data_IF_270489748565
#
_entry.id   IF_270489748565
#
_cell.length_a   1.000
_cell.length_b   1.000
_cell.length_c   1.000
_cell.angle_alpha   90.00
_cell.angle_beta   90.00
_cell.angle_gamma   90.00
#
_symmetry.space_group_name_H-M   'P 1'
#
loop_
_entity.id
_entity.type
_entity.pdbx_description
1 polymer ?
#
# COMPACT_ATOMS: atom_id res chain seq x y z
N UNK A 1 17.18 35.18 -13.61
CA UNK A 1 17.17 33.47 -13.44
C UNK A 1 16.76 33.43 -11.75
N UNK A 2 15.21 32.90 -11.81
CA UNK A 2 14.65 32.90 -10.55
C UNK A 2 14.91 31.33 -10.36
N UNK A 3 15.71 31.20 -8.82
CA UNK A 3 15.78 29.44 -8.64
C UNK A 3 14.87 29.16 -7.92
N UNK A 4 14.42 27.37 -7.86
CA UNK A 4 12.95 26.84 -8.22
C UNK A 4 12.97 26.74 -6.64
N UNK A 5 11.54 27.56 -6.13
CA UNK A 5 10.87 27.58 -4.78
C UNK A 5 10.81 25.79 -4.06
N UNK A 6 11.88 25.98 -3.28
CA UNK A 6 11.85 24.92 -1.81
C UNK A 6 11.01 24.57 -2.08
N UNK A 7 10.27 22.90 -2.47
CA UNK A 7 9.09 22.34 -2.21
C UNK A 7 9.24 21.86 -0.77
N UNK A 8 8.38 21.88 0.21
CA UNK A 8 8.56 21.75 1.27
C UNK A 8 8.95 20.28 1.56
N UNK A 9 9.91 19.54 2.04
CA UNK A 9 10.19 18.21 1.99
C UNK A 9 8.63 17.77 2.62
N UNK A 10 8.31 16.89 2.23
CA UNK A 10 7.12 15.73 2.60
C UNK A 10 7.45 15.45 4.09
N UNK A 11 6.57 15.80 5.09
CA UNK A 11 7.27 15.33 6.54
C UNK A 11 7.01 13.81 7.12
N UNK A 12 6.90 12.84 6.47
CA UNK A 12 6.65 11.73 6.56
C UNK A 12 7.53 11.12 5.63
N UNK A 13 8.30 10.75 7.00
CA UNK A 13 9.81 10.10 6.73
C UNK A 13 9.79 8.74 7.64
N UNK A 14 9.25 7.60 7.16
CA UNK A 14 9.56 6.19 7.65
C UNK A 14 11.11 5.94 7.57
N UNK A 15 11.95 6.51 8.48
CA UNK A 15 13.17 5.85 8.60
C UNK A 15 13.33 4.50 9.03
N UNK A 16 13.36 3.94 7.62
CA UNK A 16 13.83 2.18 8.26
C UNK A 16 15.29 1.85 8.53
N UNK A 17 15.17 1.60 9.41
CA UNK A 17 16.66 1.17 9.86
C UNK A 17 17.07 2.03 11.28
N UNK A 18 16.11 2.36 11.81
CA UNK A 18 16.11 3.06 13.22
C UNK A 18 16.54 2.28 14.19
N UNK A 19 15.80 0.93 14.24
CA UNK A 19 15.92 0.05 15.34
C UNK A 19 17.20 -0.50 15.10
N UNK A 20 18.43 -0.86 14.59
CA UNK A 20 19.67 -1.00 14.37
C UNK A 20 19.71 -2.18 13.65
N UNK A 21 18.63 -2.14 12.58
CA UNK A 21 18.44 -3.04 11.61
C UNK A 21 19.82 -2.87 10.41
N UNK A 22 20.92 -3.83 10.48
CA UNK A 22 21.63 -3.23 8.99
C UNK A 22 21.06 -2.92 7.82
N UNK A 23 21.95 -1.77 7.10
CA UNK A 23 21.28 -1.48 5.94
C UNK A 23 21.35 -2.83 5.04
N UNK A 24 20.36 -3.79 4.56
CA UNK A 24 20.75 -4.45 3.65
C UNK A 24 21.59 -4.40 2.37
N UNK A 25 22.43 -5.53 2.11
CA UNK A 25 23.72 -5.45 1.58
C UNK A 25 23.39 -4.29 0.15
N UNK A 26 24.18 -3.78 -1.21
CA UNK A 26 24.19 -3.29 -2.31
C UNK A 26 23.02 -1.92 -2.52
N UNK A 27 22.36 -1.69 -1.32
CA UNK A 27 21.34 -0.83 -1.63
C UNK A 27 19.80 -1.07 -0.99
N UNK A 28 19.81 -2.41 -0.68
CA UNK A 28 18.69 -3.05 -0.26
C UNK A 28 18.38 -3.11 1.11
N UNK A 29 17.30 -1.96 1.37
CA UNK A 29 16.84 -2.06 2.84
C UNK A 29 15.39 -2.97 2.81
N UNK A 30 15.84 -3.84 4.63
CA UNK A 30 15.27 -4.74 5.35
C UNK A 30 14.20 -4.18 6.04
N UNK A 31 12.86 -4.54 6.16
CA UNK A 31 12.06 -3.93 6.95
C UNK A 31 11.62 -5.29 7.85
N UNK A 32 11.25 -4.80 9.43
CA UNK A 32 10.97 -6.11 10.22
C UNK A 32 9.94 -6.34 10.26
N UNK A 33 9.17 -5.32 9.69
CA UNK A 33 7.49 -5.49 9.59
C UNK A 33 7.15 -6.99 8.50
N UNK A 34 7.90 -6.51 7.44
CA UNK A 34 7.64 -7.67 5.77
C UNK A 34 8.01 -8.90 6.38
N UNK A 35 9.35 -9.42 7.48
CA UNK A 35 9.25 -10.71 7.94
C UNK A 35 8.19 -11.53 8.79
N UNK A 36 7.61 -10.21 9.48
CA UNK A 36 6.15 -10.74 10.45
C UNK A 36 4.59 -10.65 9.67
N UNK A 37 5.05 -10.19 8.53
CA UNK A 37 3.78 -10.41 8.35
C UNK A 37 3.33 -10.38 6.58
N UNK A 38 4.48 -10.72 5.91
CA UNK A 38 4.23 -10.76 4.54
C UNK A 38 3.59 -12.39 4.19
N UNK A 39 3.73 -13.41 4.50
CA UNK A 39 3.33 -14.53 4.36
C UNK A 39 2.18 -14.60 5.27
N UNK A 40 1.36 -14.13 6.07
CA UNK A 40 -0.21 -13.90 6.62
C UNK A 40 -0.81 -13.19 5.68
N UNK A 41 -0.28 -11.73 5.18
CA UNK A 41 -0.92 -11.24 3.41
C UNK A 41 -0.98 -12.34 2.66
N UNK A 42 0.02 -12.75 2.27
CA UNK A 42 -0.10 -13.63 1.37
C UNK A 42 -0.98 -14.60 0.94
N UNK A 43 -1.21 -15.31 2.48
CA UNK A 43 -2.19 -16.57 2.73
C UNK A 43 -3.68 -15.14 2.01
N UNK A 44 -3.72 -14.24 2.29
CA UNK A 44 -5.34 -13.63 2.16
C UNK A 44 -5.05 -12.81 0.23
N UNK A 45 -4.19 -12.81 -0.03
CA UNK A 45 -3.88 -12.15 -1.53
C UNK A 45 -4.17 -13.77 -2.57
N UNK A 46 -3.22 -14.81 -2.28
CA UNK A 46 -3.59 -15.78 -2.81
C UNK A 46 -4.32 -16.27 -3.86
N UNK A 47 -5.90 -16.51 -2.87
CA UNK A 47 -6.91 -16.46 -4.05
C UNK A 47 -7.56 -16.16 -4.37
N UNK A 48 -6.86 -14.74 -4.74
CA UNK A 48 -7.06 -13.84 -5.68
C UNK A 48 -5.69 -13.81 -6.93
N UNK A 49 -4.73 -13.73 -6.51
CA UNK A 49 -3.84 -13.72 -7.51
C UNK A 49 -3.03 -14.69 -8.08
N UNK A 50 -2.47 -15.98 -7.57
CA UNK A 50 -2.33 -17.24 -7.79
C UNK A 50 -2.34 -17.56 -9.54
N UNK A 51 -3.89 -17.58 -9.97
CA UNK A 51 -4.09 -17.91 -11.12
C UNK A 51 -4.92 -16.41 -11.87
N UNK A 52 -3.97 -15.34 -11.62
CA UNK A 52 -4.90 -13.87 -12.17
C UNK A 52 -3.50 -13.69 -13.33
N UNK A 53 -3.99 -12.91 -14.22
CA UNK A 53 -2.65 -12.34 -15.09
C UNK A 53 -3.31 -10.94 -15.23
N UNK A 54 -2.54 -10.30 -15.29
CA UNK A 54 -2.14 -8.69 -15.50
C UNK A 54 -1.46 -7.88 -14.61
N UNK A 55 -1.77 -6.88 -14.07
CA UNK A 55 -0.68 -5.75 -13.19
C UNK A 55 -1.37 -6.03 -11.90
N UNK A 56 -0.67 -5.75 -11.17
CA UNK A 56 -0.38 -5.31 -9.46
C UNK A 56 0.44 -4.15 -9.57
N UNK A 57 -0.46 -3.23 -9.03
CA UNK A 57 0.02 -1.41 -8.24
C UNK A 57 0.52 -2.07 -6.64
N UNK A 58 1.82 -1.97 -6.14
CA UNK A 58 1.94 -1.61 -5.13
C UNK A 58 2.48 0.12 -4.69
N UNK A 59 1.31 0.52 -3.83
CA UNK A 59 1.37 1.65 -3.53
C UNK A 59 2.32 2.24 -2.12
N UNK A 60 3.31 2.76 -2.43
CA UNK A 60 3.76 2.92 -0.83
C UNK A 60 4.77 1.14 0.07
N UNK A 61 5.67 1.31 -1.28
CA UNK A 61 6.35 -0.43 -1.50
C UNK A 61 7.28 -0.14 -0.55
N UNK A 62 7.76 0.38 0.14
CA UNK A 62 8.84 0.91 1.04
C UNK A 62 9.94 0.32 0.31
N UNK A 63 10.77 -0.84 1.51
CA UNK A 63 11.93 -1.81 0.75
C UNK A 63 11.60 -2.46 -0.37
N UNK A 64 10.78 -2.85 -1.03
CA UNK A 64 10.48 -3.76 -1.84
C UNK A 64 10.15 -5.06 -1.43
N UNK A 65 10.44 -5.41 -0.27
CA UNK A 65 10.62 -6.81 -0.12
C UNK A 65 9.31 -7.57 -0.51
N UNK A 66 7.93 -7.07 -0.37
CA UNK A 66 6.76 -7.23 -0.46
C UNK A 66 6.93 -7.72 -2.18
N UNK A 67 6.83 -6.47 -2.88
CA UNK A 67 6.69 -6.57 -4.39
C UNK A 67 7.46 -8.09 -4.70
N UNK A 68 8.74 -8.31 -4.23
CA UNK A 68 9.45 -9.30 -5.17
C UNK A 68 9.07 -10.55 -4.78
N UNK A 69 8.83 -11.02 -3.03
CA UNK A 69 8.20 -11.89 -3.03
C UNK A 69 6.92 -12.44 -3.39
N UNK A 70 5.66 -11.37 -3.61
CA UNK A 70 4.91 -11.66 -4.45
C UNK A 70 4.84 -11.87 -5.68
N UNK A 71 5.68 -11.27 -6.44
CA UNK A 71 6.10 -11.45 -7.95
C UNK A 71 6.73 -13.05 -8.11
N UNK A 72 7.32 -13.40 -7.44
CA UNK A 72 7.97 -14.98 -7.46
C UNK A 72 6.98 -15.74 -7.75
N UNK A 73 5.82 -15.48 -6.32
CA UNK A 73 4.84 -15.98 -6.25
C UNK A 73 3.22 -16.50 -7.65
N UNK A 74 3.94 -15.49 -8.44
CA UNK A 74 2.78 -14.77 -9.74
C UNK A 74 3.26 -14.31 -10.56
N UNK A 75 4.10 -15.22 -11.44
CA UNK A 75 4.94 -15.34 -12.26
C UNK A 75 3.61 -14.81 -13.70
N UNK A 76 2.88 -14.70 -13.74
CA UNK A 76 1.37 -14.36 -15.02
C UNK A 76 1.44 -13.15 -14.63
N UNK A 77 1.53 -12.39 -13.34
CA UNK A 77 1.28 -10.79 -13.08
C UNK A 77 2.25 -10.09 -13.49
N UNK A 78 2.42 -8.81 -13.87
CA UNK A 78 3.24 -7.78 -13.55
C UNK A 78 3.24 -6.79 -12.92
N UNK A 79 4.10 -6.75 -11.61
CA UNK A 79 4.46 -6.31 -10.73
C UNK A 79 4.68 -4.30 -10.89
N UNK A 80 4.45 -3.60 -10.54
CA UNK A 80 4.69 -2.45 -10.64
C UNK A 80 4.48 -1.24 -9.02
N UNK A 81 5.95 -1.49 -8.89
CA UNK A 81 6.41 -1.31 -6.57
C UNK A 81 6.19 0.44 -7.34
N UNK A 82 6.17 1.28 -6.41
CA UNK A 82 5.62 2.53 -6.26
C UNK A 82 6.29 3.16 -4.96
N UNK A 83 6.67 3.90 -4.97
CA UNK A 83 6.86 4.91 -3.31
C UNK A 83 6.85 6.54 -3.55
N UNK A 84 7.03 7.15 -2.47
CA UNK A 84 6.77 8.84 -2.67
C UNK A 84 8.96 9.15 -2.47
N UNK A 85 9.19 8.05 -1.62
CA UNK A 85 11.07 8.38 -1.25
C UNK A 85 11.91 7.91 -2.00
N UNK A 86 12.74 8.37 -2.14
CA UNK A 86 13.70 8.36 -3.15
C UNK A 86 14.65 7.20 -2.48
N UNK A 87 14.82 6.81 -1.06
CA UNK A 87 15.57 6.19 -1.04
C UNK A 87 14.79 4.41 -0.63
N UNK A 88 14.05 4.42 -1.00
CA UNK A 88 12.66 3.22 -1.14
C UNK A 88 12.90 2.94 -2.19
N UNK A 89 12.74 4.13 -3.55
CA UNK A 89 12.75 3.89 -4.87
C UNK A 89 14.63 3.54 -5.44
N UNK A 90 15.27 3.31 -4.42
CA UNK A 90 16.63 2.67 -4.55
C UNK A 90 16.38 1.33 -3.76
N UNK A 91 16.21 1.30 -3.21
CA UNK A 91 15.90 0.04 -2.66
C UNK A 91 15.26 -0.94 -3.28
N UNK A 92 13.91 -0.57 -3.78
CA UNK A 92 13.00 -1.54 -4.52
C UNK A 92 13.89 -1.56 -5.91
N UNK A 93 14.19 -0.78 -6.45
CA UNK A 93 14.93 -1.16 -7.81
C UNK A 93 16.76 -1.84 -7.32
N UNK A 94 17.32 -1.69 -6.14
CA UNK A 94 18.01 -2.74 -5.97
C UNK A 94 17.58 -4.33 -5.26
N UNK A 95 16.51 -4.44 -5.03
CA UNK A 95 16.02 -5.53 -4.78
C UNK A 95 15.59 -6.18 -6.29
N UNK A 96 14.91 -5.73 -6.83
CA UNK A 96 14.26 -5.79 -8.59
C UNK A 96 15.47 -6.73 -9.17
N UNK A 97 16.73 -6.04 -8.97
CA UNK A 97 18.52 -6.41 -9.91
C UNK A 97 18.77 -7.21 -9.16
N UNK A 98 18.54 -7.43 -8.08
CA UNK A 98 19.40 -8.83 -7.17
C UNK A 98 18.41 -9.62 -7.41
N UNK A 99 17.02 -9.79 -7.99
CA UNK A 99 15.96 -11.40 -8.01
C UNK A 99 15.49 -11.54 -9.27
N UNK A 100 16.46 -10.48 -10.10
CA UNK A 100 16.32 -10.71 -11.21
C UNK A 100 15.19 -10.97 -12.08
N UNK A 101 13.69 -10.83 -11.32
CA UNK A 101 12.39 -10.97 -11.60
C UNK A 101 11.97 -10.42 -13.45
N UNK A 102 11.90 -11.41 -13.85
CA UNK A 102 11.43 -10.30 -15.25
C UNK A 102 9.77 -9.55 -15.45
N UNK A 103 9.30 -10.48 -14.00
CA UNK A 103 8.12 -9.73 -14.17
C UNK A 103 7.56 -8.41 -12.79
N UNK A 104 9.03 -7.91 -12.64
CA UNK A 104 8.67 -6.65 -11.44
C UNK A 104 9.39 -5.34 -12.63
N UNK A 105 8.33 -4.88 -12.90
CA UNK A 105 8.77 -3.52 -13.26
C UNK A 105 9.51 -2.24 -12.78
N UNK A 106 10.39 -1.84 -13.12
CA UNK A 106 10.81 -0.38 -12.38
C UNK A 106 9.80 -0.08 -12.01
N UNK A 107 10.69 1.06 -10.50
CA UNK A 107 9.69 1.60 -9.44
C UNK A 107 9.15 2.38 -9.35
N UNK A 108 8.13 3.43 -9.42
CA UNK A 108 7.57 4.61 -10.20
C UNK A 108 7.75 5.75 -8.84
N UNK A 109 7.35 6.54 -8.88
CA UNK A 109 7.01 7.77 -8.25
C UNK A 109 5.84 8.00 -8.04
N UNK A 110 4.99 7.66 -7.21
CA UNK A 110 4.00 8.01 -6.65
C UNK A 110 4.04 9.14 -5.82
N UNK A 111 3.21 10.08 -5.75
CA UNK A 111 2.84 11.14 -4.30
C UNK A 111 1.67 11.38 -4.26
N UNK A 112 0.89 9.77 -3.45
CA UNK A 112 -0.53 9.94 -2.78
C UNK A 112 -1.22 11.07 -2.12
N UNK A 113 -0.56 12.15 -1.82
CA UNK A 113 -0.92 13.63 -1.27
C UNK A 113 -1.65 14.49 -2.62
N UNK A 114 -1.11 14.25 -3.67
CA UNK A 114 -1.35 14.02 -4.50
C UNK A 114 -2.83 14.52 -5.10
N UNK A 115 -4.05 14.90 -5.43
CA UNK A 115 -4.55 14.66 -5.92
C UNK A 115 -4.83 14.13 -7.43
N UNK A 116 -5.72 12.83 -7.98
CA UNK A 116 -5.22 12.88 -9.05
C UNK A 116 -3.88 12.19 -9.78
N UNK A 117 -3.30 12.18 -8.90
CA UNK A 117 -1.72 10.93 -8.93
C UNK A 117 -1.95 10.12 -10.40
N UNK A 118 -1.11 9.96 -11.35
CA UNK A 118 -0.63 9.49 -13.04
C UNK A 118 -0.29 8.05 -12.52
N UNK A 119 -0.92 7.16 -13.19
CA UNK A 119 -0.04 5.94 -13.17
C UNK A 119 -0.98 5.31 -14.96
N UNK A 120 -0.03 5.26 -15.87
CA UNK A 120 -0.41 4.39 -16.58
C UNK A 120 -0.31 2.90 -16.95
N UNK A 121 -1.07 2.30 -16.86
CA UNK A 121 -1.29 0.57 -17.00
C UNK A 121 -0.49 0.12 -18.23
N UNK A 122 0.36 -0.90 -17.98
CA UNK A 122 1.15 -2.12 -18.76
C UNK A 122 -0.63 -2.85 -19.27
N UNK A 123 -1.37 -2.66 -19.01
CA UNK A 123 -2.73 -3.87 -19.02
C UNK A 123 -3.46 -3.85 -17.87
N UNK A 124 -4.49 -4.33 -17.96
CA UNK A 124 -5.47 -4.69 -16.89
C UNK A 124 -5.00 -4.81 -15.34
N UNK A 125 -5.13 -3.69 -14.88
CA UNK A 125 -5.12 -3.31 -13.36
C UNK A 125 -5.88 -4.38 -12.98
N UNK A 126 -5.49 -5.81 -12.00
CA UNK A 126 -6.61 -6.99 -11.44
C UNK A 126 -5.90 -6.65 -9.98
N UNK A 127 -5.37 -5.83 -9.46
CA UNK A 127 -5.24 -5.32 -7.84
C UNK A 127 -4.54 -4.32 -7.73
N UNK A 128 -4.76 -3.93 -6.64
CA UNK A 128 -3.67 -2.36 -5.97
C UNK A 128 -3.82 -3.06 -4.54
N UNK A 129 -2.29 -2.93 -3.80
CA UNK A 129 -1.33 -3.53 -2.93
C UNK A 129 -1.04 -2.31 -1.94
N UNK A 130 -1.82 -1.93 -0.53
CA UNK A 130 -1.20 -0.62 0.12
C UNK A 130 -1.03 -0.92 1.46
N UNK A 131 0.45 -1.48 1.79
CA UNK A 131 0.97 -1.87 3.16
C UNK A 131 1.42 -0.54 4.00
N UNK A 132 0.84 -0.84 5.34
CA UNK A 132 1.27 0.31 6.37
C UNK A 132 1.74 1.18 5.83
N UNK A 133 0.72 2.20 4.91
CA UNK A 133 0.98 3.41 4.94
C UNK A 133 0.03 4.36 5.40
N UNK A 134 -1.52 3.88 5.38
CA UNK A 134 -2.26 4.81 5.52
C UNK A 134 -2.44 5.50 6.79
N UNK A 135 -2.00 4.79 8.51
CA UNK A 135 -2.14 5.15 9.43
C UNK A 135 -0.93 6.03 9.82
N UNK A 136 0.10 6.05 8.89
CA UNK A 136 1.41 6.94 9.05
C UNK A 136 1.65 8.10 7.75
N UNK A 137 0.01 8.52 7.77
CA UNK A 137 0.06 9.87 6.40
C UNK A 137 -1.26 10.44 6.82
N UNK A 138 -1.44 11.56 6.07
CA UNK A 138 -2.40 12.61 6.25
C UNK A 138 -3.61 11.60 6.00
N UNK A 139 -5.05 12.22 6.22
CA UNK A 139 -6.37 11.52 5.25
C UNK A 139 -6.56 11.35 4.12
N UNK A 140 -6.22 12.33 3.58
CA UNK A 140 -6.13 12.93 1.78
C UNK A 140 -5.17 11.70 1.04
N UNK A 141 -4.11 10.92 1.62
CA UNK A 141 -3.69 9.57 1.02
C UNK A 141 -4.29 8.47 0.57
N UNK A 142 -5.81 8.06 1.71
CA UNK A 142 -6.86 7.10 2.10
C UNK A 142 -7.82 7.70 1.07
N UNK A 143 -7.89 9.01 0.69
CA UNK A 143 -9.29 9.81 -0.33
C UNK A 143 -8.30 9.31 -1.73
N UNK A 144 -6.87 9.84 -1.93
CA UNK A 144 -6.29 9.33 -3.31
C UNK A 144 -6.06 8.25 -3.60
N UNK A 145 -5.70 7.04 -2.35
CA UNK A 145 -5.65 5.87 -2.73
C UNK A 145 -7.14 4.98 -3.36
N UNK A 146 -7.77 5.27 -2.44
CA UNK A 146 -9.50 5.09 -2.54
C UNK A 146 -9.81 5.63 -4.12
N UNK A 147 -9.98 7.00 -4.49
CA UNK A 147 -10.41 7.56 -6.00
C UNK A 147 -9.17 6.72 -6.95
N UNK A 148 -8.41 6.37 -6.87
CA UNK A 148 -7.15 6.05 -7.65
C UNK A 148 -7.78 4.62 -8.27
N UNK A 149 -7.87 3.64 -6.71
CA UNK A 149 -8.57 2.38 -7.10
C UNK A 149 -10.05 2.62 -7.87
N UNK A 150 -10.69 3.27 -7.35
CA UNK A 150 -11.94 3.34 -8.87
C UNK A 150 -11.82 3.75 -9.70
N UNK A 151 -10.29 4.49 -10.11
CA UNK A 151 -10.70 5.09 -11.49
C UNK A 151 -9.44 3.74 -12.46
N UNK A 152 -8.86 3.37 -11.71
CA UNK A 152 -7.42 2.14 -12.36
C UNK A 152 -7.69 1.05 -12.15
N UNK A 153 -8.69 0.36 -11.53
CA UNK A 153 -8.57 -1.36 -11.03
C UNK A 153 -9.87 -1.51 -12.40
N UNK A 154 -9.24 -2.75 -12.72
CA UNK A 154 -10.52 -3.52 -13.79
C UNK A 154 -11.90 -4.07 -12.98
N UNK A 155 -12.76 -4.37 -13.84
CA UNK A 155 -14.17 -4.74 -13.42
C UNK A 155 -14.16 -5.71 -12.27
N UNK A 156 -13.21 -6.89 -12.44
CA UNK A 156 -12.72 -7.51 -11.10
C UNK A 156 -11.76 -7.50 -9.95
N UNK A 157 -11.22 -5.95 -10.53
CA UNK A 157 -10.29 -5.84 -10.03
C UNK A 157 -9.88 -5.86 -8.38
N UNK A 158 -8.91 -5.68 -7.19
CA UNK A 158 -9.19 -5.55 -6.31
C UNK A 158 -8.19 -4.61 -5.44
N UNK A 159 -8.91 -3.59 -4.02
CA UNK A 159 -7.46 -2.89 -3.41
C UNK A 159 -7.86 -3.85 -2.13
N UNK A 160 -6.18 -4.44 -1.66
CA UNK A 160 -5.91 -4.71 -0.58
C UNK A 160 -5.20 -3.67 0.02
N UNK A 161 -5.60 -3.55 1.87
CA UNK A 161 -4.96 -2.38 2.65
C UNK A 161 -4.86 -3.40 3.85
N UNK A 162 -3.41 -3.08 3.76
CA UNK A 162 -2.94 -3.91 5.28
C UNK A 162 -2.48 -2.66 6.09
N UNK A 163 -2.88 -3.22 7.55
CA UNK A 163 -2.01 -2.25 8.87
C UNK A 163 -3.28 -2.58 10.01
N UNK A 164 -3.12 -1.70 10.73
CA UNK A 164 -3.99 -1.77 12.08
C UNK A 164 -4.84 -0.78 11.71
N UNK A 165 -6.59 -1.25 11.78
CA UNK A 165 -7.71 -0.33 11.92
C UNK A 165 -8.54 0.10 13.13
N UNK A 166 -9.28 0.84 13.34
CA UNK A 166 -10.25 0.99 14.33
C UNK A 166 -11.78 0.13 13.82
N UNK A 167 -12.19 -0.34 14.27
CA UNK A 167 -13.67 -1.04 14.11
C UNK A 167 -15.07 -0.17 14.70
N UNK A 168 -16.09 0.82 14.12
CA UNK A 168 -17.30 1.64 14.75
C UNK A 168 -16.68 2.41 15.40
N UNK A 169 -15.58 3.59 15.55
CA UNK A 169 -15.13 4.55 16.39
C UNK A 169 -14.21 3.65 17.41
N UNK A 170 -13.84 2.52 17.79
CA UNK A 170 -13.33 1.85 18.65
C UNK A 170 -11.71 0.73 18.42
N UNK A 171 -10.83 1.09 19.39
CA UNK A 171 -10.04 0.41 18.53
C UNK A 171 -9.65 -0.87 18.98
N UNK A 172 -9.70 -1.86 18.21
CA UNK A 172 -9.51 -3.40 18.23
C UNK A 172 -8.37 -3.99 19.39
N UNK A 173 -7.71 -3.48 19.71
CA UNK A 173 -6.98 -3.95 20.95
C UNK A 173 -6.41 -2.52 21.57
N UNK A 174 -5.72 -2.77 23.14
CA UNK A 174 -5.13 -1.31 23.71
C UNK A 174 -3.63 -1.10 22.86
N UNK A 175 -3.46 -1.86 22.91
CA UNK A 175 -1.69 -1.84 21.81
C UNK A 175 -2.00 -1.12 20.62
N UNK A 176 -3.16 -1.24 19.74
CA UNK A 176 -3.38 -0.34 18.54
C UNK A 176 -3.94 1.00 19.13
N UNK A 177 -4.40 1.35 20.28
CA UNK A 177 -4.97 2.84 20.85
C UNK A 177 -3.79 3.07 21.27
N UNK A 178 -2.53 2.97 21.76
CA UNK A 178 -1.29 3.40 22.42
C UNK A 178 -0.42 3.75 21.30
N UNK A 179 -0.53 2.73 19.61
CA UNK A 179 0.18 3.23 19.05
C UNK A 179 -0.53 4.26 18.06
N UNK A 180 -2.01 4.55 17.96
CA UNK A 180 -2.29 5.69 17.28
C UNK A 180 -1.95 7.04 18.27
N UNK A 181 -2.11 6.88 19.85
CA UNK A 181 -1.74 8.19 20.17
C UNK A 181 -0.27 8.63 20.08
N UNK A 182 0.31 7.73 19.70
CA UNK A 182 1.80 7.53 19.21
C UNK A 182 2.12 8.29 18.31
N UNK A 183 1.32 7.96 17.18
CA UNK A 183 1.39 8.67 15.83
C UNK A 183 0.48 10.02 15.89
N UNK A 184 -0.08 10.15 16.59
CA UNK A 184 -0.95 11.74 16.56
C UNK A 184 -0.09 12.39 17.24
N UNK A 185 0.69 12.24 17.95
CA UNK A 185 2.06 12.71 19.18
C UNK A 185 2.87 13.07 17.69
N UNK A 186 3.75 12.22 16.80
CA UNK A 186 4.61 12.63 15.61
C UNK A 186 3.92 13.62 14.76
N UNK A 187 2.31 13.35 14.34
CA UNK A 187 1.80 14.49 13.49
C UNK A 187 0.25 14.15 13.57
N UNK A 188 -0.09 15.04 13.70
CA UNK A 188 -1.94 15.01 13.94
C UNK A 188 -2.64 14.43 12.73
N UNK A 189 -1.36 14.84 11.82
CA UNK A 189 -2.48 14.34 10.43
C UNK A 189 -2.61 12.77 10.70
N UNK A 190 -1.49 12.14 11.33
CA UNK A 190 -1.72 10.85 11.30
C UNK A 190 -2.55 9.93 12.32
N UNK A 191 -2.97 8.83 12.43
CA UNK A 191 -3.35 8.22 13.19
C UNK A 191 -3.93 6.36 12.60
N UNK A 192 -4.43 5.54 13.32
CA UNK A 192 -5.14 4.47 12.72
C UNK A 192 -6.87 5.10 12.44
N UNK A 193 -6.73 4.18 11.20
CA UNK A 193 -7.92 4.70 10.04
C UNK A 193 -9.12 3.61 10.76
N UNK A 194 -10.63 4.36 10.44
CA UNK A 194 -12.00 3.27 10.83
C UNK A 194 -12.13 2.73 9.70
N UNK A 195 -12.53 1.64 9.51
CA UNK A 195 -13.06 0.78 8.93
C UNK A 195 -14.36 1.53 8.18
N UNK A 196 -14.99 1.57 8.48
CA UNK A 196 -16.23 2.56 8.62
C UNK A 196 -16.01 3.53 7.86
N UNK A 197 -15.36 4.57 7.89
CA UNK A 197 -15.00 5.81 7.05
C UNK A 197 -14.01 5.28 6.03
N UNK A 198 -13.23 4.62 6.18
CA UNK A 198 -12.93 3.75 4.41
C UNK A 198 -14.22 3.32 3.77
N UNK A 199 -14.87 2.51 4.37
CA UNK A 199 -15.70 2.07 3.20
C UNK A 199 -16.65 3.00 3.18
N UNK A 200 -17.12 3.71 3.85
CA UNK A 200 -17.77 4.81 3.53
C UNK A 200 -17.04 5.74 1.92
N UNK A 201 -15.66 5.83 2.13
CA UNK A 201 -14.47 6.45 0.88
C UNK A 201 -14.96 5.74 -0.12
N UNK A 202 -14.80 4.67 -0.07
CA UNK A 202 -14.69 3.45 -0.66
C UNK A 202 -16.05 3.27 -2.28
N UNK A 203 -16.99 3.13 -0.87
CA UNK A 203 -18.76 3.61 -1.96
C UNK A 203 -18.67 4.47 -2.96
N UNK A 204 -18.36 5.95 -2.20
CA UNK A 204 -18.23 7.19 -2.85
C UNK A 204 -17.27 6.99 -4.26
N UNK A 205 -16.33 6.02 -3.97
CA UNK A 205 -15.53 5.77 -5.36
C UNK A 205 -15.87 4.83 -6.63
N UNK A 206 -17.30 4.15 -6.19
CA UNK A 206 -17.59 2.50 -6.82
C UNK A 206 -16.85 1.31 -6.57
N UNK A 207 -16.56 1.27 -4.95
CA UNK A 207 -15.80 -0.17 -4.46
C UNK A 207 -17.02 -0.30 -3.56
N UNK A 208 -16.54 -2.00 -3.27
CA UNK A 208 -17.44 -2.07 -1.96
C UNK A 208 -16.16 -2.96 -1.12
N UNK A 209 -16.35 -2.69 0.57
CA UNK A 209 -15.87 -3.03 1.05
C UNK A 209 -16.25 -4.32 1.54
N UNK A 210 -15.58 -5.91 0.85
CA UNK A 210 -16.38 -7.17 0.95
C UNK A 210 -15.51 -7.96 1.55
N UNK A 211 -14.25 -7.34 2.43
CA UNK A 211 -13.67 -8.24 3.18
C UNK A 211 -13.09 -7.59 4.73
N UNK A 212 -12.91 -7.96 5.71
CA UNK A 212 -11.96 -7.86 6.61
C UNK A 212 -11.16 -9.11 7.22
N UNK A 213 -10.11 -9.58 6.74
CA UNK A 213 -9.87 -10.28 7.14
C UNK A 213 -8.57 -10.03 7.99
N UNK A 214 -8.65 -10.92 9.35
CA UNK A 214 -8.14 -11.02 11.16
C UNK A 214 -6.41 -10.81 10.19
N UNK A 215 -5.84 -10.44 11.17
CA UNK A 215 -3.79 -10.80 10.85
C UNK A 215 -3.36 -10.80 12.09
N UNK A 216 -2.18 -10.67 12.68
CA UNK A 216 -1.65 -10.79 13.27
C UNK A 216 -0.84 -9.48 14.05
N UNK A 217 -0.64 -9.99 15.34
CA UNK A 217 -0.48 -8.57 16.04
C UNK A 217 -1.20 -7.16 15.76
N UNK A 218 -2.79 -7.70 15.67
CA UNK A 218 -4.22 -6.93 15.79
C UNK A 218 -4.09 -5.66 14.52
N UNK A 219 -3.71 -6.54 13.01
CA UNK A 219 -3.67 -5.98 11.99
C UNK A 219 -5.13 -6.33 11.46
N UNK A 220 -5.07 -5.92 10.41
CA UNK A 220 -6.25 -6.47 9.20
C UNK A 220 -5.90 -6.41 7.99
N UNK A 221 -6.34 -7.36 6.99
CA UNK A 221 -6.34 -6.82 5.67
C UNK A 221 -7.62 -6.37 5.15
N UNK A 222 -7.94 -5.45 4.54
CA UNK A 222 -9.11 -4.87 4.09
C UNK A 222 -9.07 -5.24 2.70
N UNK A 223 -10.03 -5.81 2.35
CA UNK A 223 -10.44 -6.03 0.71
C UNK A 223 -11.49 -5.61 0.47
N UNK A 224 -11.59 -4.46 -0.92
CA UNK A 224 -12.05 -4.15 -1.73
C UNK A 224 -12.41 -4.72 -2.65
N UNK A 225 -13.60 -4.41 -3.03
CA UNK A 225 -13.87 -5.04 -4.82
C UNK A 225 -14.45 -3.79 -5.33
N UNK A 226 -14.32 -3.56 -7.08
CA UNK A 226 -14.96 -2.77 -8.10
C UNK A 226 -16.52 -3.17 -8.06
N UNK A 227 -17.40 -2.41 -7.95
CA UNK A 227 -18.76 -2.27 -8.08
C UNK A 227 -19.40 -2.41 -9.55
N UNK A 228 -20.03 -3.51 -10.32
CA UNK A 228 -20.80 -3.22 -11.28
C UNK A 228 -21.41 -2.59 -11.76
N UNK A 229 -21.63 -1.23 -12.65
CA UNK A 229 -21.99 0.02 -12.20
C UNK A 229 -23.13 -0.53 -13.26
N UNK A 230 -23.49 -1.72 -13.38
CA UNK A 230 -24.91 -2.30 -14.15
C UNK A 230 -25.78 -2.56 -13.22
N UNK A 231 -26.22 -2.46 -12.09
CA UNK A 231 -27.38 -2.90 -11.00
C UNK A 231 -28.17 -1.60 -10.34
N UNK A 232 -28.15 -0.95 -11.27
CA UNK A 232 -29.89 0.42 -11.08
C UNK A 232 -29.90 1.03 -12.38
N UNK A 233 -30.64 0.10 -12.97
CA UNK A 233 -32.17 0.29 -13.14
C UNK A 233 -33.43 0.12 -13.10
#
# INVERSE_FOLDING_TARGET
>A
MNAPADRPQPRFVVEFGKDGTPPAEAGRLDAPAFHRNHEAIWQTLAPYLAAARGAVLELGSGTGQHTVTYATRTPALTWYPSDLQEPHLVSIEAWRTHTGLANVASPQRIDLTEPGWGWTPGGALVAMLCINVLHISPWSVSQNLIAGAGRFLDRNGRLFIYGPFMRDGTHTAPSNAEFDASLRARDPGWGVRDTRDLAALAAANGLALVDIVPMPANNFVLVFAREDRTSKT
#
